data_IF_307841015729
#
_entry.id   IF_307841015729
#
_cell.length_a   1.000
_cell.length_b   1.000
_cell.length_c   1.000
_cell.angle_alpha   90.00
_cell.angle_beta   90.00
_cell.angle_gamma   90.00
#
_symmetry.space_group_name_H-M   'P 1'
#
loop_
_entity.id
_entity.type
_entity.pdbx_description
1 polymer ?
#
# COMPACT_ATOMS: atom_id res chain seq x y z
N UNK A 1 -8.71 -12.10 -21.94
CA UNK A 1 -9.61 -13.33 -23.00
C UNK A 1 -10.79 -12.52 -23.54
N UNK A 2 -11.05 -12.75 -24.85
CA UNK A 2 -12.17 -12.43 -25.69
C UNK A 2 -13.91 -12.91 -24.78
N UNK A 3 -14.68 -12.66 -24.78
CA UNK A 3 -15.71 -12.61 -24.75
C UNK A 3 -16.92 -12.47 -25.44
N UNK A 4 -17.90 -13.67 -25.85
CA UNK A 4 -19.03 -13.32 -26.81
C UNK A 4 -20.37 -12.57 -25.74
N UNK A 5 -21.30 -12.44 -26.24
CA UNK A 5 -22.59 -11.78 -25.64
C UNK A 5 -23.24 -13.10 -24.74
N UNK A 6 -23.06 -14.03 -25.07
CA UNK A 6 -23.61 -15.22 -24.30
C UNK A 6 -22.30 -15.50 -23.14
N UNK A 7 -21.32 -14.65 -23.07
CA UNK A 7 -20.03 -14.93 -21.97
C UNK A 7 -19.74 -15.65 -22.38
N UNK A 8 -19.25 -16.95 -23.42
CA UNK A 8 -18.26 -17.95 -23.90
C UNK A 8 -17.22 -17.35 -23.90
N UNK A 9 -16.16 -18.07 -23.56
CA UNK A 9 -14.67 -17.84 -23.49
C UNK A 9 -14.26 -18.23 -25.32
N UNK A 10 -14.08 -17.47 -26.05
CA UNK A 10 -13.35 -16.84 -27.36
C UNK A 10 -11.95 -18.31 -27.31
N UNK A 11 -11.31 -18.60 -28.25
CA UNK A 11 -9.91 -19.22 -28.47
C UNK A 11 -9.00 -18.58 -28.04
N UNK A 12 -8.16 -17.98 -27.13
CA UNK A 12 -7.30 -17.36 -26.45
C UNK A 12 -7.48 -16.20 -26.06
N UNK A 13 -6.10 -16.23 -24.97
CA UNK A 13 -5.88 -15.86 -23.59
C UNK A 13 -4.71 -15.33 -23.49
N UNK A 14 -4.29 -14.30 -22.38
CA UNK A 14 -3.29 -13.85 -22.00
C UNK A 14 -3.36 -13.83 -20.75
N UNK A 15 -2.23 -13.75 -20.08
CA UNK A 15 -1.98 -13.34 -18.68
C UNK A 15 -0.77 -13.01 -18.04
N UNK A 16 -0.66 -12.18 -16.99
CA UNK A 16 0.38 -11.32 -16.63
C UNK A 16 0.33 -11.24 -14.94
N UNK A 17 1.25 -11.06 -14.19
CA UNK A 17 1.45 -11.03 -13.23
C UNK A 17 1.60 -9.51 -12.87
N UNK A 18 1.06 -9.31 -11.89
CA UNK A 18 1.01 -7.39 -11.55
C UNK A 18 1.50 -7.93 -10.42
N UNK A 19 2.29 -7.33 -9.47
CA UNK A 19 3.29 -6.60 -8.22
C UNK A 19 2.63 -5.02 -7.75
N UNK A 20 2.14 -4.78 -6.95
CA UNK A 20 2.27 -2.99 -6.85
C UNK A 20 3.23 -2.86 -6.35
N UNK A 21 4.41 -2.58 -5.83
CA UNK A 21 5.69 -2.41 -5.65
C UNK A 21 6.27 -2.40 -6.88
N UNK A 22 6.24 -2.98 -7.25
CA UNK A 22 7.52 -2.99 -9.02
C UNK A 22 6.23 -2.79 -10.28
N UNK A 23 5.06 -2.71 -10.13
CA UNK A 23 4.96 -2.95 -11.52
C UNK A 23 3.74 -1.37 -12.06
N UNK A 24 3.60 -0.60 -10.56
CA UNK A 24 2.67 0.49 -10.67
C UNK A 24 2.56 1.50 -11.63
N UNK A 25 3.81 1.50 -11.70
CA UNK A 25 3.92 2.90 -12.67
C UNK A 25 4.71 1.84 -14.00
N UNK A 26 3.94 1.07 -14.48
CA UNK A 26 4.45 0.17 -15.93
C UNK A 26 3.26 0.16 -16.72
N UNK A 27 3.61 0.44 -17.91
CA UNK A 27 2.02 0.27 -18.72
C UNK A 27 1.77 -1.08 -19.57
N UNK A 28 1.31 -1.32 -19.45
CA UNK A 28 1.14 -3.13 -20.05
C UNK A 28 0.80 -2.62 -21.36
N UNK A 29 0.92 -3.59 -22.29
CA UNK A 29 0.58 -3.93 -23.52
C UNK A 29 0.40 -5.10 -23.74
N UNK A 30 -0.73 -5.88 -23.88
CA UNK A 30 -1.18 -6.74 -24.05
C UNK A 30 -1.89 -7.39 -25.89
N UNK A 31 -1.40 -8.24 -26.20
CA UNK A 31 -2.68 -8.36 -28.01
C UNK A 31 -2.89 -9.85 -27.66
N UNK A 32 -4.33 -9.89 -27.63
CA UNK A 32 -4.88 -10.79 -28.19
C UNK A 32 -5.52 -11.21 -29.59
N UNK A 33 -4.03 -12.16 -29.78
CA UNK A 33 -3.97 -12.26 -31.56
C UNK A 33 -4.99 -13.66 -31.73
N UNK A 34 -5.34 -13.86 -32.90
CA UNK A 34 -6.38 -14.79 -33.03
C UNK A 34 -6.21 -15.37 -34.76
N UNK A 35 -5.69 -16.69 -35.36
CA UNK A 35 -5.48 -16.80 -36.11
C UNK A 35 -6.18 -16.66 -37.91
N UNK A 36 -7.43 -16.72 -37.19
CA UNK A 36 -8.40 -16.40 -38.15
C UNK A 36 -9.42 -15.34 -36.99
N UNK A 37 -10.34 -14.16 -37.94
CA UNK A 37 -11.30 -13.40 -37.34
C UNK A 37 -12.03 -14.17 -37.04
N UNK A 38 -11.90 -13.73 -34.92
CA UNK A 38 -12.38 -14.17 -34.43
C UNK A 38 -13.62 -13.90 -33.77
N UNK A 39 -14.67 -12.50 -34.82
CA UNK A 39 -15.83 -12.05 -34.13
C UNK A 39 -16.68 -12.25 -35.77
N UNK A 40 -17.75 -12.66 -35.22
CA UNK A 40 -19.01 -12.71 -36.05
C UNK A 40 -19.71 -11.28 -36.27
N UNK A 41 -19.87 -10.65 -37.20
CA UNK A 41 -20.69 -9.52 -37.24
C UNK A 41 -22.32 -9.33 -36.70
N UNK A 42 -22.69 -10.33 -36.11
CA UNK A 42 -24.08 -10.30 -35.52
C UNK A 42 -24.11 -10.73 -34.00
N UNK A 43 -22.87 -10.67 -33.43
CA UNK A 43 -22.31 -11.08 -32.02
C UNK A 43 -21.35 -9.69 -31.60
N UNK A 44 -21.91 -9.30 -30.49
CA UNK A 44 -21.21 -8.26 -29.62
C UNK A 44 -20.10 -9.31 -28.56
N UNK A 45 -19.08 -8.54 -28.73
CA UNK A 45 -17.83 -8.99 -28.13
C UNK A 45 -17.19 -8.42 -27.28
N UNK A 46 -16.50 -8.44 -25.93
CA UNK A 46 -16.28 -8.13 -24.94
C UNK A 46 -14.97 -8.26 -24.43
N UNK A 47 -13.69 -7.64 -23.79
CA UNK A 47 -12.61 -8.11 -23.77
C UNK A 47 -13.04 -8.50 -22.00
N UNK A 48 -12.96 -9.76 -21.31
CA UNK A 48 -12.99 -9.94 -19.74
C UNK A 48 -11.43 -10.18 -19.20
N UNK A 49 -11.39 -9.63 -18.01
CA UNK A 49 -10.26 -9.71 -17.18
C UNK A 49 -9.75 -9.91 -16.07
N UNK A 50 -9.68 -10.85 -15.32
CA UNK A 50 -10.21 -11.10 -14.11
C UNK A 50 -8.88 -11.74 -12.88
N UNK A 51 -9.06 -11.26 -12.11
CA UNK A 51 -7.88 -11.01 -11.41
C UNK A 51 -7.80 -12.07 -10.12
N UNK A 52 -6.57 -12.67 -10.07
CA UNK A 52 -6.66 -13.79 -8.81
C UNK A 52 -5.75 -13.20 -8.19
N UNK A 53 -6.11 -13.78 -6.67
CA UNK A 53 -4.91 -14.26 -6.01
C UNK A 53 -3.39 -15.04 -6.30
N UNK A 54 -2.57 -14.97 -6.30
CA UNK A 54 -1.32 -16.01 -6.93
C UNK A 54 -0.78 -16.63 -5.86
N UNK A 55 -1.04 -16.90 -4.65
CA UNK A 55 -0.55 -17.33 -3.56
C UNK A 55 -2.03 -18.33 -3.29
N UNK A 56 -2.72 -17.95 -3.08
CA UNK A 56 -4.06 -18.93 -2.95
C UNK A 56 -5.17 -19.61 -3.76
N UNK A 57 -5.06 -18.87 -4.93
CA UNK A 57 -6.04 -19.43 -6.14
C UNK A 57 -7.05 -18.85 -6.24
N UNK A 58 -7.70 -17.76 -4.81
CA UNK A 58 -8.60 -16.83 -4.90
C UNK A 58 -9.11 -16.24 -5.99
N UNK A 59 -9.88 -15.94 -6.38
CA UNK A 59 -10.92 -15.19 -7.41
C UNK A 59 -10.85 -13.54 -6.37
N UNK A 60 -10.71 -13.03 -7.13
CA UNK A 60 -10.84 -11.78 -6.55
C UNK A 60 -11.57 -10.52 -7.15
N UNK A 61 -11.37 -10.24 -8.52
CA UNK A 61 -12.72 -9.41 -9.65
C UNK A 61 -12.52 -9.70 -10.74
N UNK A 62 -13.18 -8.84 -11.90
CA UNK A 62 -13.33 -9.13 -12.98
C UNK A 62 -13.81 -7.81 -13.93
N UNK A 63 -13.00 -7.12 -14.74
CA UNK A 63 -13.54 -6.32 -15.95
C UNK A 63 -13.96 -6.19 -16.86
N UNK A 64 -14.91 -5.67 -17.64
CA UNK A 64 -15.27 -5.97 -18.98
C UNK A 64 -15.27 -4.67 -19.86
N UNK A 65 -14.69 -4.80 -20.42
CA UNK A 65 -14.59 -3.54 -22.03
C UNK A 65 -15.06 -3.97 -22.96
N UNK A 66 -15.98 -3.21 -23.47
CA UNK A 66 -16.28 -3.38 -24.87
C UNK A 66 -15.82 -3.30 -25.78
N UNK A 67 -15.90 -3.96 -27.04
CA UNK A 67 -15.46 -3.74 -28.29
C UNK A 67 -16.02 -2.82 -29.31
N UNK A 68 -15.69 -1.55 -29.56
CA UNK A 68 -16.98 -0.29 -30.10
C UNK A 68 -16.69 -1.25 -31.80
N UNK A 69 -15.88 -1.72 -32.47
CA UNK A 69 -16.06 -1.69 -33.99
C UNK A 69 -15.34 -3.21 -34.03
N UNK A 70 -16.35 -3.85 -34.12
CA UNK A 70 -16.99 -5.29 -34.50
C UNK A 70 -16.19 -5.50 -35.90
N UNK A 71 -16.65 -4.91 -36.94
CA UNK A 71 -15.66 -4.87 -38.14
C UNK A 71 -14.56 -5.02 -38.09
N UNK A 72 -14.09 -3.93 -37.22
CA UNK A 72 -12.19 -3.52 -37.95
C UNK A 72 -11.95 -5.10 -37.37
N UNK A 73 -10.91 -5.67 -38.27
CA UNK A 73 -9.45 -6.81 -37.88
C UNK A 73 -8.75 -6.46 -36.54
N UNK A 74 -8.74 -5.04 -36.29
CA UNK A 74 -8.18 -4.89 -34.91
C UNK A 74 -8.59 -3.80 -34.19
N UNK A 75 -8.93 -3.80 -32.69
CA UNK A 75 -9.11 -3.02 -32.26
C UNK A 75 -8.07 -2.67 -31.07
N UNK A 76 -7.69 -1.29 -30.83
CA UNK A 76 -6.93 -1.01 -29.57
C UNK A 76 -7.71 -0.50 -28.60
N UNK A 77 -7.56 -0.63 -27.30
CA UNK A 77 -8.73 -0.49 -26.29
C UNK A 77 -7.01 -0.01 -25.17
N UNK A 78 -7.53 1.15 -24.55
CA UNK A 78 -6.18 1.81 -23.68
C UNK A 78 -7.60 2.12 -22.45
N UNK A 79 -7.53 1.45 -21.31
CA UNK A 79 -8.10 1.61 -20.10
C UNK A 79 -6.80 1.37 -18.66
N UNK A 80 -7.07 2.52 -17.97
CA UNK A 80 -6.77 2.23 -16.27
C UNK A 80 -7.76 1.30 -16.05
N UNK A 81 -7.02 -0.02 -14.93
CA UNK A 81 -7.51 -0.53 -14.20
C UNK A 81 -7.53 -0.53 -12.97
N UNK A 82 -8.47 0.11 -12.03
CA UNK A 82 -8.75 -0.33 -10.73
C UNK A 82 -8.83 -1.25 -9.89
N UNK A 83 -7.69 -1.45 -9.30
CA UNK A 83 -7.68 -2.96 -8.41
C UNK A 83 -8.87 -2.36 -6.79
N UNK A 84 -9.42 -3.39 -6.90
CA UNK A 84 -10.56 -2.51 -5.34
C UNK A 84 -9.57 -3.67 -4.32
N UNK A 85 -9.64 -2.36 -3.21
CA UNK A 85 -8.34 -3.17 -1.76
C UNK A 85 -9.55 -4.45 -1.27
N UNK A 86 -10.55 -4.07 -1.25
CA UNK A 86 -11.51 -5.03 -0.95
C UNK A 86 -11.97 -5.66 -1.75
N UNK A 87 -12.47 -6.87 -1.49
CA UNK A 87 -13.67 -8.08 -2.16
C UNK A 87 -14.50 -7.60 -2.04
N UNK A 88 -14.98 -7.31 -2.67
CA UNK A 88 -16.66 -6.54 -2.97
C UNK A 88 -17.15 -7.70 -2.73
N UNK A 89 -18.00 -8.18 -1.32
CA UNK A 89 -19.21 -8.97 -1.51
C UNK A 89 -20.59 -8.38 -1.36
N UNK A 90 -20.87 -7.32 -2.87
CA UNK A 90 -21.85 -7.41 -3.20
C UNK A 90 -22.76 -7.96 -3.46
N UNK A 91 -23.77 -8.12 -2.70
CA UNK A 91 -25.23 -8.90 -2.89
C UNK A 91 -25.60 -8.17 -4.80
N UNK A 92 -25.37 -10.24 -5.33
CA UNK A 92 -26.53 -9.96 -6.74
C UNK A 92 -27.54 -10.63 -6.72
N UNK A 93 -28.03 -10.30 -7.60
CA UNK A 93 -29.29 -11.38 -7.83
C UNK A 93 -29.45 -12.11 -8.69
N UNK A 94 -28.88 -13.11 -9.52
CA UNK A 94 -28.95 -13.52 -10.78
C UNK A 94 -28.36 -15.13 -10.22
N UNK A 95 -29.61 -16.07 -10.97
CA UNK A 95 -29.14 -17.70 -10.89
C UNK A 95 -28.04 -17.95 -11.68
N UNK A 96 -27.06 -18.58 -10.53
CA UNK A 96 -26.42 -19.19 -11.13
C UNK A 96 -25.72 -20.59 -11.39
N UNK A 97 -26.70 -20.68 -11.22
CA UNK A 97 -26.96 -22.54 -10.77
C UNK A 97 -26.39 -23.15 -9.67
N UNK A 98 -26.20 -24.48 -9.22
CA UNK A 98 -25.54 -24.98 -8.40
C UNK A 98 -23.87 -25.15 -8.03
N UNK A 99 -23.68 -24.66 -9.24
CA UNK A 99 -22.04 -24.61 -9.63
C UNK A 99 -21.06 -22.91 -9.93
N UNK A 100 -22.48 -22.61 -9.34
CA UNK A 100 -21.59 -20.85 -9.73
C UNK A 100 -22.00 -19.73 -8.43
N UNK A 101 -21.11 -19.00 -8.17
CA UNK A 101 -20.94 -17.68 -7.98
C UNK A 101 -21.74 -16.54 -8.60
N UNK A 102 -22.66 -15.79 -8.46
CA UNK A 102 -22.75 -14.49 -8.94
C UNK A 102 -22.06 -13.57 -8.19
N UNK A 103 -21.24 -12.91 -9.69
CA UNK A 103 -20.41 -11.77 -9.46
C UNK A 103 -21.22 -10.23 -10.38
N UNK A 104 -20.12 -9.26 -9.80
CA UNK A 104 -20.51 -8.22 -10.45
C UNK A 104 -19.12 -7.82 -11.05
N UNK A 105 -19.16 -6.73 -11.89
CA UNK A 105 -18.27 -6.55 -13.06
C UNK A 105 -17.66 -4.93 -11.83
N UNK A 106 -16.25 -4.69 -11.81
CA UNK A 106 -15.76 -3.55 -11.38
C UNK A 106 -15.96 -2.37 -12.03
N UNK A 107 -15.83 -2.11 -12.78
CA UNK A 107 -15.99 -1.07 -13.95
C UNK A 107 -17.34 -0.91 -14.23
N UNK A 108 -18.25 -1.87 -14.45
CA UNK A 108 -19.74 -1.68 -14.91
C UNK A 108 -20.69 -1.83 -14.14
N UNK A 109 -21.77 -0.53 -13.49
CA UNK A 109 -22.39 -0.32 -12.77
C UNK A 109 -24.07 -1.54 -13.20
N UNK A 110 -24.34 -2.10 -12.07
CA UNK A 110 -25.01 -3.06 -12.52
C UNK A 110 -24.78 -4.62 -13.70
N UNK A 111 -23.77 -4.95 -13.58
CA UNK A 111 -23.41 -5.92 -14.76
C UNK A 111 -22.60 -6.99 -13.75
N UNK A 112 -23.80 -7.79 -14.04
CA UNK A 112 -23.17 -9.55 -13.37
C UNK A 112 -22.79 -10.53 -14.21
N UNK A 113 -22.30 -11.40 -13.74
CA UNK A 113 -21.73 -12.50 -14.36
C UNK A 113 -21.66 -14.10 -13.13
N UNK A 114 -21.80 -15.37 -13.59
CA UNK A 114 -21.50 -16.33 -12.98
C UNK A 114 -20.03 -17.23 -12.78
N UNK A 115 -19.57 -16.75 -12.06
CA UNK A 115 -18.03 -17.62 -11.94
C UNK A 115 -19.02 -18.95 -11.38
N UNK A 116 -18.16 -19.76 -12.34
CA UNK A 116 -18.25 -21.33 -11.81
C UNK A 116 -17.02 -21.84 -11.30
N UNK A 117 -17.44 -22.87 -10.71
CA UNK A 117 -17.13 -24.06 -9.96
C UNK A 117 -15.84 -24.63 -11.15
N UNK A 118 -14.66 -25.00 -10.48
CA UNK A 118 -13.54 -25.84 -11.28
C UNK A 118 -14.86 -27.39 -11.40
N UNK A 119 -14.24 -27.08 -13.13
CA UNK A 119 -14.92 -28.16 -14.12
C UNK A 119 -16.11 -27.38 -14.73
N UNK A 120 -16.87 -26.65 -14.24
CA UNK A 120 -18.12 -25.78 -15.53
C UNK A 120 -17.61 -24.97 -15.88
N UNK A 121 -18.40 -24.28 -16.94
CA UNK A 121 -18.50 -23.49 -17.56
C UNK A 121 -20.26 -22.73 -18.35
N UNK A 122 -20.42 -21.57 -18.91
CA UNK A 122 -21.70 -21.38 -19.51
C UNK A 122 -22.04 -20.20 -18.91
N UNK A 123 -22.75 -19.06 -19.48
CA UNK A 123 -23.56 -18.38 -18.25
C UNK A 123 -23.87 -18.45 -17.26
N UNK A 124 -24.50 -19.89 -16.83
CA UNK A 124 -25.14 -20.09 -16.11
C UNK A 124 -24.88 -21.47 -15.47
N UNK A 125 -23.06 -21.61 -15.72
CA UNK A 125 -22.48 -22.54 -14.57
C UNK A 125 -23.14 -24.15 -14.84
N UNK A 126 -24.03 -24.44 -15.96
CA UNK A 126 -24.45 -25.65 -16.48
C UNK A 126 -23.91 -26.44 -17.38
N UNK A 127 -22.95 -26.59 -17.85
CA UNK A 127 -21.97 -27.08 -18.55
C UNK A 127 -21.02 -27.87 -18.26
N UNK A 128 -20.39 -28.86 -17.98
CA UNK A 128 -19.45 -29.45 -17.62
C UNK A 128 -18.05 -29.82 -18.93
N UNK A 129 -17.08 -29.73 -18.26
CA UNK A 129 -15.90 -29.79 -19.32
C UNK A 129 -14.44 -30.51 -18.21
N UNK A 130 -14.27 -31.21 -19.13
CA UNK A 130 -12.77 -32.03 -18.57
C UNK A 130 -11.66 -30.92 -18.21
N UNK A 131 -10.75 -30.65 -17.38
CA UNK A 131 -9.68 -29.73 -16.88
C UNK A 131 -8.44 -30.49 -16.93
N UNK A 132 -7.47 -29.47 -18.51
CA UNK A 132 -6.41 -29.93 -18.42
C UNK A 132 -5.11 -29.20 -18.01
N UNK A 133 -5.43 -28.87 -16.54
CA UNK A 133 -4.70 -28.25 -15.80
C UNK A 133 -4.29 -29.18 -14.65
N UNK A 134 -2.95 -28.67 -14.39
CA UNK A 134 -2.54 -29.55 -13.13
C UNK A 134 -3.25 -29.36 -11.81
N UNK A 135 -3.39 -30.25 -11.14
CA UNK A 135 -4.24 -31.10 -9.96
C UNK A 135 -4.22 -29.72 -8.88
N UNK A 136 -3.39 -28.69 -8.67
CA UNK A 136 -3.24 -27.73 -7.76
C UNK A 136 -3.64 -26.25 -8.58
N UNK A 137 -3.77 -26.18 -9.82
CA UNK A 137 -4.31 -24.96 -10.17
C UNK A 137 -6.03 -24.92 -10.22
N UNK A 138 -6.18 -23.66 -10.65
CA UNK A 138 -7.57 -23.36 -11.02
C UNK A 138 -8.28 -23.29 -12.14
N UNK A 139 -8.70 -24.46 -12.61
CA UNK A 139 -9.25 -24.30 -14.15
C UNK A 139 -10.67 -23.46 -14.27
N UNK A 140 -10.51 -22.61 -14.88
CA UNK A 140 -11.67 -21.70 -15.48
C UNK A 140 -12.36 -21.68 -16.50
N UNK A 141 -11.51 -22.63 -17.68
CA UNK A 141 -12.10 -23.04 -18.81
C UNK A 141 -10.95 -24.40 -19.56
N UNK A 142 -11.59 -25.21 -20.21
CA UNK A 142 -11.06 -26.36 -20.63
C UNK A 142 -9.28 -26.60 -20.95
N UNK A 143 -8.55 -25.06 -21.02
CA UNK A 143 -7.41 -24.74 -21.96
C UNK A 143 -7.12 -23.49 -21.15
N UNK A 144 -7.52 -23.02 -19.94
CA UNK A 144 -7.08 -21.59 -19.70
C UNK A 144 -7.34 -22.38 -17.68
N UNK A 145 -6.15 -22.21 -17.71
CA UNK A 145 -5.41 -22.75 -15.83
C UNK A 145 -4.78 -21.48 -15.22
N UNK A 146 -5.69 -20.87 -14.17
CA UNK A 146 -4.76 -19.92 -12.82
C UNK A 146 -3.46 -20.91 -12.32
N UNK A 147 -2.43 -20.33 -12.63
CA UNK A 147 -1.06 -21.22 -11.91
C UNK A 147 -0.69 -21.00 -10.51
N UNK A 148 -0.35 -21.32 -9.51
CA UNK A 148 -0.31 -21.29 -8.40
C UNK A 148 1.45 -20.38 -8.58
N UNK A 149 1.59 -19.71 -7.31
CA UNK A 149 2.51 -19.02 -7.37
C UNK A 149 4.18 -19.73 -7.83
N UNK A 150 4.38 -21.11 -7.62
CA UNK A 150 5.31 -21.57 -8.38
C UNK A 150 5.72 -22.38 -9.42
N UNK A 151 4.07 -22.02 -10.21
CA UNK A 151 4.09 -22.88 -11.87
C UNK A 151 3.91 -22.38 -12.70
N UNK A 152 4.09 -22.25 -13.84
CA UNK A 152 3.90 -21.52 -14.97
C UNK A 152 3.55 -22.39 -16.50
N UNK A 153 3.02 -21.41 -17.32
CA UNK A 153 2.88 -22.08 -18.40
C UNK A 153 1.22 -22.66 -18.48
N UNK A 154 0.83 -22.77 -19.96
CA UNK A 154 -0.51 -23.16 -20.59
C UNK A 154 -1.62 -24.06 -19.78
N UNK A 155 -0.99 -25.14 -19.12
CA UNK A 155 -1.62 -25.87 -18.21
C UNK A 155 -0.83 -26.33 -16.48
N UNK A 156 -0.27 -25.26 -16.38
CA UNK A 156 0.59 -25.03 -14.82
C UNK A 156 1.47 -26.61 -14.87
N UNK A 157 1.73 -27.34 -15.07
CA UNK A 157 2.77 -28.47 -15.01
C UNK A 157 4.17 -27.82 -14.95
N UNK A 158 4.69 -26.42 -15.22
CA UNK A 158 6.15 -26.08 -15.27
C UNK A 158 6.35 -26.05 -14.12
N UNK A 159 7.75 -26.02 -13.54
CA UNK A 159 8.03 -25.52 -12.73
C UNK A 159 9.19 -25.00 -12.58
N UNK A 160 10.07 -23.78 -12.28
CA UNK A 160 11.18 -23.41 -12.30
C UNK A 160 12.25 -23.66 -11.60
N UNK A 161 13.20 -24.22 -11.74
CA UNK A 161 13.92 -24.41 -10.64
C UNK A 161 14.32 -23.45 -9.57
N UNK A 162 14.57 -21.85 -10.78
CA UNK A 162 15.49 -21.10 -9.96
C UNK A 162 14.83 -20.22 -8.41
N UNK A 163 13.56 -20.74 -8.21
CA UNK A 163 12.97 -20.75 -6.83
C UNK A 163 12.97 -21.53 -5.95
N UNK A 164 13.79 -22.79 -6.56
CA UNK A 164 13.40 -23.70 -5.89
C UNK A 164 15.20 -24.79 -5.38
N UNK A 165 16.24 -24.37 -6.21
CA UNK A 165 17.33 -24.03 -5.96
C UNK A 165 18.15 -24.10 -4.88
N UNK A 166 18.69 -24.68 -4.47
CA UNK A 166 18.81 -25.09 -2.78
C UNK A 166 19.87 -24.05 -2.54
N UNK A 167 20.12 -22.83 -3.66
CA UNK A 167 20.20 -21.44 -3.54
C UNK A 167 19.12 -20.35 -3.76
N UNK A 168 18.36 -20.00 -3.23
CA UNK A 168 17.40 -18.99 -3.87
C UNK A 168 17.80 -18.21 -4.00
N UNK A 169 17.18 -17.31 -5.04
CA UNK A 169 17.83 -16.28 -5.13
C UNK A 169 17.88 -14.81 -4.56
N UNK A 170 16.74 -15.22 -3.90
CA UNK A 170 16.70 -13.91 -2.52
C UNK A 170 16.98 -14.52 -1.52
N UNK A 171 18.03 -13.50 -1.35
CA UNK A 171 18.81 -13.66 0.28
C UNK A 171 17.90 -12.93 1.06
N UNK A 172 18.14 -13.11 2.64
CA UNK A 172 17.65 -12.99 3.58
C UNK A 172 16.16 -13.29 3.98
N UNK A 173 16.13 -14.42 3.59
CA UNK A 173 14.55 -15.34 3.33
C UNK A 173 13.82 -14.22 2.87
N UNK A 174 14.01 -13.89 1.63
CA UNK A 174 12.93 -13.04 0.68
C UNK A 174 12.15 -13.91 -0.02
N UNK A 175 11.19 -13.40 -0.63
CA UNK A 175 10.41 -14.49 -1.14
C UNK A 175 10.38 -14.65 -2.79
N UNK A 176 11.04 -15.54 -3.34
CA UNK A 176 11.25 -15.83 -4.61
C UNK A 176 10.11 -15.74 -5.43
N UNK A 177 9.87 -15.08 -6.69
CA UNK A 177 8.25 -15.85 -7.22
C UNK A 177 9.15 -15.44 -8.46
N UNK A 178 9.28 -16.75 -9.44
CA UNK A 178 9.24 -17.27 -10.88
C UNK A 178 8.57 -15.98 -11.69
N UNK A 179 8.40 -15.66 -12.71
CA UNK A 179 8.31 -15.26 -13.84
C UNK A 179 8.26 -15.59 -14.69
N UNK A 180 7.15 -15.29 -16.22
CA UNK A 180 7.16 -16.05 -17.26
C UNK A 180 8.40 -15.62 -18.48
N UNK A 181 9.53 -16.36 -19.18
CA UNK A 181 10.21 -15.46 -19.55
C UNK A 181 9.73 -14.73 -21.03
N UNK A 182 8.96 -14.87 -21.28
CA UNK A 182 7.81 -14.18 -22.82
C UNK A 182 8.01 -12.79 -21.87
N UNK A 183 7.92 -12.41 -20.79
CA UNK A 183 8.20 -10.95 -20.50
C UNK A 183 9.31 -10.41 -19.93
N UNK A 184 9.67 -10.91 -19.28
CA UNK A 184 11.17 -10.21 -18.89
C UNK A 184 12.50 -11.13 -18.57
N UNK A 185 13.73 -10.56 -18.95
CA UNK A 185 14.94 -10.64 -19.04
C UNK A 185 15.30 -12.07 -17.86
N UNK A 186 15.14 -11.78 -16.78
CA UNK A 186 15.65 -12.14 -15.38
C UNK A 186 14.98 -13.25 -14.87
N UNK A 187 13.60 -13.58 -15.29
CA UNK A 187 13.23 -15.22 -15.19
C UNK A 187 12.99 -15.08 -13.37
N UNK A 188 12.63 -13.95 -12.45
CA UNK A 188 12.05 -13.89 -10.92
C UNK A 188 12.26 -12.87 -10.85
N UNK A 189 11.50 -12.58 -9.53
CA UNK A 189 11.49 -11.47 -8.66
C UNK A 189 11.35 -11.73 -7.31
N UNK A 190 12.26 -10.74 -6.37
CA UNK A 190 12.27 -11.03 -4.76
C UNK A 190 11.57 -10.04 -4.31
N UNK A 191 10.73 -10.67 -3.56
CA UNK A 191 9.75 -9.79 -2.09
C UNK A 191 10.93 -9.69 -0.77
N UNK A 192 11.23 -8.43 -0.34
CA UNK A 192 12.10 -8.72 0.76
C UNK A 192 11.45 -8.30 1.97
N UNK A 193 12.04 -8.57 3.13
CA UNK A 193 11.15 -8.27 4.48
C UNK A 193 11.51 -6.71 4.80
N UNK A 194 11.29 -6.12 5.61
CA UNK A 194 11.06 -4.34 5.93
C UNK A 194 12.70 -4.27 6.18
N UNK A 195 13.28 -5.03 6.35
CA UNK A 195 15.21 -4.99 6.93
C UNK A 195 15.96 -5.37 6.09
N UNK A 196 15.42 -5.89 5.03
CA UNK A 196 16.40 -5.91 3.33
C UNK A 196 15.59 -4.94 2.34
N UNK A 197 16.81 -4.93 1.38
CA UNK A 197 16.62 -4.21 0.05
C UNK A 197 17.24 -4.61 -1.18
N UNK A 198 16.90 -4.21 -2.30
CA UNK A 198 17.70 -4.89 -3.64
C UNK A 198 16.58 -5.70 -4.29
N UNK A 199 17.83 -6.00 -5.34
CA UNK A 199 16.85 -6.82 -6.55
C UNK A 199 16.43 -8.47 -5.59
N UNK A 200 17.89 -8.63 -4.77
CA UNK A 200 18.06 -9.97 -4.57
C UNK A 200 17.67 -10.06 -2.96
N UNK A 201 17.18 -9.01 -2.27
CA UNK A 201 17.05 -8.62 -0.80
C UNK A 201 18.48 -8.87 -0.38
N UNK A 202 19.63 -8.15 -1.17
CA UNK A 202 21.53 -8.88 -0.75
C UNK A 202 21.50 -7.69 0.24
N UNK A 203 20.78 -6.27 0.52
CA UNK A 203 21.39 -5.17 1.05
C UNK A 203 20.31 -5.37 2.52
N UNK A 204 20.88 -4.49 3.28
CA UNK A 204 19.90 -3.80 4.71
C UNK A 204 19.42 -3.04 4.10
N UNK A 205 18.07 -2.85 4.71
CA UNK A 205 17.37 -1.03 4.56
C UNK A 205 17.86 -0.48 5.71
N UNK A 206 17.70 0.86 5.06
CA UNK A 206 18.34 1.90 5.62
C UNK A 206 17.39 1.99 7.39
N UNK A 207 18.21 1.90 8.30
CA UNK A 207 17.28 2.13 9.18
C UNK A 207 17.42 3.40 10.16
N UNK A 208 16.66 4.21 10.54
CA UNK A 208 16.09 5.25 11.21
C UNK A 208 15.97 5.02 12.56
N UNK A 209 16.32 5.38 13.27
CA UNK A 209 16.09 5.54 15.14
C UNK A 209 15.77 7.06 15.11
N UNK A 210 14.70 7.32 15.49
CA UNK A 210 14.10 8.93 15.81
C UNK A 210 13.92 9.32 17.29
N UNK A 211 14.35 9.50 18.16
CA UNK A 211 14.31 10.16 19.25
C UNK A 211 13.07 11.59 19.30
N UNK A 212 11.92 11.07 19.67
CA UNK A 212 11.25 12.15 20.15
C UNK A 212 10.93 13.21 21.68
N UNK A 213 10.98 14.07 21.52
CA UNK A 213 10.93 14.91 23.08
C UNK A 213 9.66 14.90 23.71
N UNK A 214 9.94 14.71 24.84
CA UNK A 214 8.55 14.70 25.71
C UNK A 214 7.27 15.67 25.68
N UNK A 215 8.21 16.74 25.43
CA UNK A 215 6.60 17.97 24.78
C UNK A 215 6.20 17.66 23.52
N UNK A 216 6.86 16.90 22.54
CA UNK A 216 5.96 16.32 21.75
C UNK A 216 4.99 14.98 21.54
N UNK A 217 5.75 14.77 22.39
CA UNK A 217 4.99 13.06 22.92
C UNK A 217 3.61 13.45 23.98
N UNK A 218 3.56 14.54 24.41
CA UNK A 218 2.41 14.73 25.31
C UNK A 218 1.34 14.88 24.11
N UNK A 219 1.77 15.97 23.17
CA UNK A 219 0.76 16.27 21.93
C UNK A 219 -0.06 15.05 21.05
N UNK A 220 1.11 14.44 20.36
CA UNK A 220 0.12 12.93 20.12
C UNK A 220 1.79 11.72 20.08
N UNK A 221 1.40 10.49 19.80
CA UNK A 221 1.75 9.19 19.83
C UNK A 221 1.83 8.96 18.67
N UNK A 222 1.27 9.45 17.62
CA UNK A 222 0.90 9.30 15.79
C UNK A 222 1.73 10.50 15.28
N UNK A 223 2.78 9.73 14.70
CA UNK A 223 2.99 10.62 13.58
C UNK A 223 3.11 10.28 11.85
N UNK A 224 2.95 11.20 11.10
CA UNK A 224 3.60 10.88 9.86
C UNK A 224 3.91 11.45 9.48
N UNK A 225 4.85 10.24 8.29
CA UNK A 225 6.64 10.74 7.94
C UNK A 225 6.41 10.98 6.46
N UNK A 226 7.19 12.13 6.22
CA UNK A 226 7.44 12.48 4.79
C UNK A 226 8.88 12.03 4.28
N UNK A 227 9.18 11.46 2.95
CA UNK A 227 10.26 11.17 2.93
C UNK A 227 10.35 12.15 1.45
N UNK A 228 11.26 12.98 1.42
CA UNK A 228 11.33 13.21 0.44
C UNK A 228 12.59 13.30 -0.62
N UNK A 229 12.47 12.57 -2.08
CA UNK A 229 13.32 12.18 -2.87
C UNK A 229 13.44 13.64 -3.65
N UNK A 230 15.03 14.42 -3.72
CA UNK A 230 15.42 15.78 -4.09
C UNK A 230 15.87 14.63 -5.83
N UNK A 231 15.07 15.61 -6.54
CA UNK A 231 15.85 15.37 -8.04
C UNK A 231 16.56 16.57 -8.23
N UNK A 232 17.77 16.57 -9.31
CA UNK A 232 17.92 18.00 -9.85
C UNK A 232 16.53 19.04 -10.66
N UNK A 233 17.07 19.96 -11.29
CA UNK A 233 16.58 20.90 -12.04
C UNK A 233 15.23 20.30 -12.92
N UNK A 234 15.51 19.07 -13.82
CA UNK A 234 14.73 18.84 -14.84
C UNK A 234 13.58 17.89 -14.50
N UNK A 235 13.11 17.49 -12.90
CA UNK A 235 12.21 16.50 -12.21
C UNK A 235 11.71 17.16 -11.17
N UNK A 236 10.46 16.88 -10.81
CA UNK A 236 9.83 17.09 -9.49
C UNK A 236 10.16 16.32 -8.44
N UNK A 237 10.36 16.90 -7.41
CA UNK A 237 10.41 15.82 -6.01
C UNK A 237 9.06 14.63 -5.89
N UNK A 238 9.64 13.60 -5.28
CA UNK A 238 8.85 12.75 -5.24
C UNK A 238 8.58 12.65 -3.71
N UNK A 239 7.57 12.16 -3.16
CA UNK A 239 7.02 12.24 -1.34
C UNK A 239 6.17 10.96 -1.44
N UNK A 240 7.09 10.67 -0.54
CA UNK A 240 6.54 8.93 0.33
C UNK A 240 6.04 9.43 1.32
N UNK A 241 4.97 9.17 1.69
CA UNK A 241 3.85 9.37 3.34
C UNK A 241 4.11 8.14 4.14
N UNK A 242 4.19 7.78 4.87
CA UNK A 242 3.99 7.13 5.99
C UNK A 242 3.67 6.87 7.32
N UNK A 243 2.98 6.49 8.07
CA UNK A 243 2.93 6.84 9.65
C UNK A 243 3.16 5.63 10.28
N UNK A 244 3.57 6.33 11.57
CA UNK A 244 4.17 5.35 12.72
C UNK A 244 3.98 6.34 13.86
N UNK A 245 3.23 4.96 14.96
CA UNK A 245 3.05 5.26 16.49
C UNK A 245 3.95 4.74 17.25
N UNK A 246 4.50 5.76 18.07
CA UNK A 246 5.01 5.21 19.23
C UNK A 246 4.49 4.74 20.66
N UNK A 247 5.18 3.71 20.44
CA UNK A 247 3.99 2.42 22.00
C UNK A 247 4.30 3.25 23.33
N UNK A 248 3.61 2.81 24.34
CA UNK A 248 3.25 3.79 25.50
C UNK A 248 4.85 4.08 26.10
N UNK A 249 5.61 4.82 26.74
CA UNK A 249 6.08 4.61 27.46
C UNK A 249 7.65 3.98 26.84
N UNK A 250 7.72 4.58 25.19
CA UNK A 250 9.07 4.59 24.94
C UNK A 250 9.15 5.97 23.85
N UNK A 251 10.18 6.34 23.67
CA UNK A 251 10.36 7.97 23.41
C UNK A 251 11.09 7.72 21.17
N UNK A 252 11.17 6.60 21.27
CA UNK A 252 12.53 6.12 19.91
C UNK A 252 11.24 5.61 19.25
N UNK A 253 11.27 6.02 17.95
CA UNK A 253 10.62 5.34 16.54
C UNK A 253 11.46 4.59 15.63
N UNK A 254 11.84 2.50 15.39
CA UNK A 254 12.57 2.52 14.62
C UNK A 254 12.01 2.40 13.27
N UNK A 255 12.46 2.90 12.33
CA UNK A 255 12.37 2.90 10.98
C UNK A 255 13.24 2.32 9.85
N UNK A 256 12.51 1.47 9.00
CA UNK A 256 13.39 0.39 7.51
C UNK A 256 12.82 1.47 7.03
N UNK A 257 13.57 1.93 5.74
CA UNK A 257 13.57 2.52 4.67
C UNK A 257 14.11 1.57 3.34
N UNK A 258 13.40 1.79 2.71
CA UNK A 258 14.11 0.18 0.89
C UNK A 258 14.13 1.48 0.24
N UNK A 259 13.72 2.59 -0.03
CA UNK A 259 13.45 3.55 -1.00
C UNK A 259 14.56 4.98 -0.66
N UNK A 260 15.58 5.22 -1.80
CA UNK A 260 16.71 6.70 -1.50
C UNK A 260 15.98 7.45 -1.08
N UNK A 261 16.07 8.28 0.01
CA UNK A 261 15.32 10.18 0.44
C UNK A 261 16.42 10.55 0.09
N UNK A 262 16.17 12.32 0.72
CA UNK A 262 17.03 12.95 1.59
C UNK A 262 16.60 14.03 1.91
N UNK A 263 15.60 14.08 2.35
CA UNK A 263 14.51 14.84 3.09
C UNK A 263 13.65 14.00 3.84
N UNK A 264 13.95 13.86 5.95
CA UNK A 264 12.41 13.24 6.36
C UNK A 264 11.74 14.77 7.18
N UNK A 265 10.47 15.12 7.13
CA UNK A 265 9.65 15.46 8.01
C UNK A 265 8.67 14.92 8.42
N UNK A 266 8.84 14.88 9.68
CA UNK A 266 7.54 14.48 10.88
C UNK A 266 6.44 15.28 11.09
N UNK A 267 5.26 15.13 10.48
CA UNK A 267 3.95 15.78 11.07
C UNK A 267 3.17 15.41 12.32
N UNK A 268 2.79 16.19 12.92
CA UNK A 268 1.59 15.53 13.89
C UNK A 268 0.38 15.63 12.88
N UNK A 269 -0.77 14.95 13.20
CA UNK A 269 -1.81 14.86 12.67
C UNK A 269 -2.74 16.39 12.77
N UNK A 270 -2.19 17.37 13.93
CA UNK A 270 -2.96 18.20 13.81
C UNK A 270 -2.09 19.36 13.05
N UNK A 271 -1.07 19.24 11.65
CA UNK A 271 -0.32 19.83 11.12
C UNK A 271 0.87 20.54 11.54
N UNK A 272 1.49 20.37 12.29
CA UNK A 272 2.93 20.90 12.40
C UNK A 272 3.59 19.87 11.94
N UNK A 273 4.69 20.28 11.10
CA UNK A 273 6.17 19.49 10.94
C UNK A 273 7.43 20.06 11.29
N UNK A 274 7.92 18.86 11.02
CA UNK A 274 9.46 18.85 12.30
C UNK A 274 10.43 18.21 11.13
N UNK A 275 11.38 18.91 10.77
CA UNK A 275 12.72 18.70 10.00
C UNK A 275 13.00 17.27 11.29
N UNK A 276 13.45 16.00 10.99
CA UNK A 276 14.11 15.05 11.35
C UNK A 276 15.15 14.43 10.50
N UNK A 277 15.54 14.58 9.40
CA UNK A 277 16.63 14.40 8.82
C UNK A 277 16.85 14.91 7.12
N UNK A 278 17.90 15.74 7.50
CA UNK A 278 18.17 16.42 5.59
C UNK A 278 19.78 15.58 5.42
N UNK A 279 20.25 15.24 4.01
CA UNK A 279 20.97 14.73 3.86
C UNK A 279 21.27 15.21 1.92
N UNK A 280 22.36 15.42 2.00
CA UNK A 280 22.83 15.84 -0.22
C UNK A 280 22.77 14.18 -0.48
N UNK A 281 23.20 13.04 -0.02
CA UNK A 281 23.59 12.06 -0.61
C UNK A 281 22.97 11.04 0.18
N UNK A 282 21.85 10.31 -0.43
CA UNK A 282 21.63 8.79 -0.27
C UNK A 282 22.91 8.20 0.13
N UNK A 283 23.48 7.55 1.91
CA UNK A 283 24.13 6.26 2.09
C UNK A 283 23.43 4.49 1.52
N UNK A 284 23.76 3.99 1.11
CA UNK A 284 22.65 2.36 1.00
C UNK A 284 23.01 1.41 2.44
N UNK A 285 21.90 1.42 2.95
CA UNK A 285 22.10 0.53 4.02
C UNK A 285 23.03 1.07 5.44
N UNK A 286 22.67 2.39 5.41
CA UNK A 286 23.00 3.38 6.39
C UNK A 286 22.48 2.92 7.87
N UNK A 287 22.86 3.48 8.83
CA UNK A 287 22.20 3.42 10.11
C UNK A 287 21.95 5.09 10.44
N UNK A 288 20.77 5.60 10.66
CA UNK A 288 20.91 7.12 11.16
C UNK A 288 20.11 7.06 12.88
N UNK A 289 20.69 8.25 13.19
CA UNK A 289 20.01 8.28 14.61
C UNK A 289 20.22 9.79 14.32
N UNK A 290 18.83 10.46 15.14
CA UNK A 290 17.78 11.43 15.17
C UNK A 290 17.58 11.91 15.89
N UNK A 291 17.55 13.21 16.61
CA UNK A 291 16.28 13.44 18.12
C UNK A 291 15.54 14.51 17.24
N UNK A 292 14.10 14.85 17.89
CA UNK A 292 13.36 15.99 17.43
C UNK A 292 12.94 16.58 18.15
N UNK A 293 13.56 17.90 18.45
CA UNK A 293 13.32 18.34 19.58
C UNK A 293 12.44 19.23 19.09
N UNK A 294 11.57 20.19 19.87
CA UNK A 294 11.03 21.98 19.76
C UNK A 294 11.44 22.98 18.62
N UNK A 295 12.93 22.93 18.80
CA UNK A 295 13.47 23.78 17.55
C UNK A 295 13.11 23.24 16.48
N UNK A 296 12.93 22.24 15.67
CA UNK A 296 13.50 21.11 14.80
C UNK A 296 12.01 21.90 13.81
N UNK A 297 10.78 22.68 14.76
CA UNK A 297 9.85 22.84 14.14
C UNK A 297 9.98 23.56 12.72
N UNK A 298 9.03 23.31 11.94
CA UNK A 298 8.77 24.19 10.66
C UNK A 298 7.70 25.17 10.92
N UNK A 299 7.47 26.27 10.71
CA UNK A 299 6.72 27.26 11.26
C UNK A 299 5.98 27.86 10.22
N UNK A 300 4.71 28.33 9.93
CA UNK A 300 4.10 28.67 9.08
C UNK A 300 4.92 29.82 8.96
N UNK A 301 4.97 30.76 7.36
CA UNK A 301 5.59 32.04 7.04
C UNK A 301 4.86 33.08 7.72
N UNK A 302 3.45 32.80 7.67
CA UNK A 302 2.91 34.35 8.37
C UNK A 302 3.47 34.34 9.91
N UNK A 303 3.60 33.31 10.38
CA UNK A 303 4.04 33.79 11.94
C UNK A 303 5.61 34.39 11.80
N UNK A 304 6.27 34.35 11.01
CA UNK A 304 7.79 34.54 11.01
C UNK A 304 7.44 36.05 10.09
N UNK A 305 6.71 36.28 9.65
CA UNK A 305 6.47 37.54 8.95
C UNK A 305 6.27 38.62 9.68
N UNK A 306 6.69 40.21 9.67
CA UNK A 306 6.06 41.25 10.32
C UNK A 306 5.03 41.16 9.63
N UNK A 307 4.04 42.12 10.25
CA UNK A 307 3.00 42.68 10.16
C UNK A 307 2.82 43.58 8.68
N UNK A 308 3.89 44.08 7.95
CA UNK A 308 3.60 44.81 6.79
C UNK A 308 3.83 43.97 5.59
N UNK A 309 4.59 42.58 6.00
CA UNK A 309 5.09 41.68 5.24
C UNK A 309 4.01 40.55 4.47
N UNK A 310 3.39 40.59 5.65
CA UNK A 310 2.01 39.84 5.91
C UNK A 310 1.02 40.10 4.79
N UNK A 311 0.97 41.72 4.65
CA UNK A 311 -0.54 42.30 3.89
C UNK A 311 -0.05 42.18 2.31
N UNK A 312 1.33 41.92 1.96
CA UNK A 312 1.90 41.68 0.61
C UNK A 312 1.24 40.53 0.11
N UNK A 313 1.03 40.67 -1.22
CA UNK A 313 0.60 39.59 -2.37
C UNK A 313 1.82 38.42 -2.19
N UNK A 314 1.15 37.33 -2.56
CA UNK A 314 2.06 36.27 -3.07
C UNK A 314 3.30 35.81 -2.67
N UNK A 315 3.82 36.49 -4.62
CA UNK A 315 4.68 36.93 -5.39
C UNK A 315 6.05 37.94 -4.43
N UNK A 316 5.43 38.74 -3.99
CA UNK A 316 6.22 39.52 -3.26
C UNK A 316 6.62 38.81 -2.12
N UNK A 317 6.14 38.33 -1.34
CA UNK A 317 6.11 37.98 -0.23
C UNK A 317 7.16 36.39 -0.23
N UNK A 318 7.56 35.97 -1.55
CA UNK A 318 8.62 34.71 -1.64
C UNK A 318 9.68 35.53 -1.63
N UNK A 319 9.85 36.43 -2.11
CA UNK A 319 11.32 37.17 -2.33
C UNK A 319 11.94 37.74 -0.97
N UNK A 320 11.48 37.63 0.12
CA UNK A 320 12.02 38.20 1.57
C UNK A 320 11.91 36.43 1.94
N UNK A 321 11.91 35.38 1.60
CA UNK A 321 12.06 34.06 2.40
C UNK A 321 13.41 34.12 2.76
N UNK A 322 14.26 34.55 1.85
CA UNK A 322 15.87 34.39 2.02
C UNK A 322 16.36 35.33 3.45
N UNK A 323 15.48 36.06 3.53
CA UNK A 323 15.82 36.86 4.73
C UNK A 323 15.50 36.40 5.91
N UNK A 324 14.41 35.35 6.28
CA UNK A 324 13.64 34.81 7.13
C UNK A 324 15.62 33.98 7.72
N UNK A 325 15.79 32.94 7.07
CA UNK A 325 17.23 32.13 7.23
C UNK A 325 17.97 33.31 7.42
N UNK A 326 18.35 34.18 7.35
CA UNK A 326 19.58 34.90 7.84
C UNK A 326 19.50 35.78 8.89
N UNK A 327 17.66 36.29 9.76
CA UNK A 327 17.58 36.69 10.54
C UNK A 327 17.32 36.15 11.89
N UNK A 328 16.96 34.58 12.18
CA UNK A 328 16.95 33.49 12.66
C UNK A 328 17.90 32.88 12.47
N UNK A 329 18.90 32.46 13.24
CA UNK A 329 19.76 31.36 12.97
C UNK A 329 19.58 29.86 13.58
N UNK A 330 18.53 29.91 14.20
CA UNK A 330 17.95 28.90 14.83
C UNK A 330 17.20 27.99 13.60
N UNK A 331 16.06 28.92 13.33
CA UNK A 331 15.21 28.50 11.92
C UNK A 331 15.74 27.18 11.07
N UNK A 332 15.20 26.34 10.99
CA UNK A 332 15.82 25.22 10.15
C UNK A 332 14.74 25.26 8.82
N UNK A 333 13.50 25.11 9.15
CA UNK A 333 12.56 25.80 7.80
C UNK A 333 11.33 26.15 7.97
N UNK A 334 10.52 26.55 7.13
CA UNK A 334 9.03 26.92 7.31
C UNK A 334 8.35 26.84 5.84
N UNK A 335 7.22 27.21 6.11
CA UNK A 335 6.45 27.08 5.04
C UNK A 335 5.19 27.50 4.79
N UNK A 336 4.48 27.84 3.60
CA UNK A 336 3.48 28.49 2.99
C UNK A 336 2.19 26.82 2.93
N UNK A 337 1.06 28.19 1.90
CA UNK A 337 0.43 26.98 1.24
C UNK A 337 0.91 26.20 0.11
N UNK A 338 1.67 26.51 -0.15
CA UNK A 338 2.49 25.80 -1.98
C UNK A 338 3.64 25.12 -1.64
N UNK A 339 4.66 25.78 -0.31
CA UNK A 339 6.26 25.61 -0.72
C UNK A 339 6.27 24.96 0.75
N UNK A 340 7.39 23.92 1.19
CA UNK A 340 8.06 24.02 2.37
C UNK A 340 9.87 24.42 1.90
N UNK A 341 9.93 24.78 2.85
CA UNK A 341 11.70 25.71 2.70
C UNK A 341 12.98 25.45 4.12
N UNK A 342 13.72 24.82 3.70
CA UNK A 342 14.68 24.52 4.40
C UNK A 342 16.08 25.89 4.44
N UNK A 343 16.45 25.77 5.40
CA UNK A 343 17.55 27.06 5.77
C UNK A 343 19.14 26.18 5.71
N UNK A 344 19.11 26.73 4.64
CA UNK A 344 20.97 25.78 4.48
C UNK A 344 21.71 26.35 5.37
N UNK A 345 23.14 26.18 5.62
CA UNK A 345 24.06 26.86 6.14
C UNK A 345 24.75 28.04 5.45
N UNK A 346 24.37 28.35 4.38
CA UNK A 346 24.55 29.90 3.95
C UNK A 346 23.66 30.49 4.01
N UNK A 347 22.77 30.33 5.03
CA UNK A 347 21.49 31.23 5.19
C UNK A 347 20.35 31.49 4.01
N UNK A 348 20.19 30.93 2.81
CA UNK A 348 19.49 30.84 2.17
C UNK A 348 18.62 29.99 2.27
N UNK A 349 17.36 30.17 1.72
CA UNK A 349 15.67 29.66 1.88
C UNK A 349 16.22 28.47 0.53
N UNK A 350 16.00 26.99 0.73
CA UNK A 350 15.62 26.02 -0.33
C UNK A 350 14.65 25.69 -0.15
N UNK A 351 13.33 26.34 -1.23
CA UNK A 351 12.15 25.74 -0.95
C UNK A 351 11.56 25.25 -2.11
N UNK A 352 10.94 23.78 -2.34
CA UNK A 352 10.33 23.52 -3.05
C UNK A 352 8.77 22.86 -3.06
N UNK A 353 7.91 22.41 -4.06
CA UNK A 353 7.12 22.06 -3.87
C UNK A 353 6.08 20.97 -2.61
N UNK A 354 5.77 21.91 -1.99
CA UNK A 354 4.89 20.70 -0.56
C UNK A 354 3.39 20.63 -0.72
N UNK A 355 2.43 20.00 -1.18
CA UNK A 355 0.86 20.58 -0.97
C UNK A 355 0.60 20.16 0.45
N UNK A 356 0.54 21.26 1.26
CA UNK A 356 0.00 20.82 3.14
C UNK A 356 -1.23 20.63 2.60
N UNK A 357 -1.85 21.22 1.64
CA UNK A 357 -3.66 21.18 1.95
C UNK A 357 -4.10 19.40 1.36
N UNK A 358 -3.37 18.53 1.04
CA UNK A 358 -3.68 16.83 0.80
C UNK A 358 -4.87 16.55 1.29
N UNK A 359 -5.97 16.50 0.97
CA UNK A 359 -6.96 16.08 0.99
C UNK A 359 -7.18 14.08 1.45
N UNK A 360 -6.99 13.70 2.61
CA UNK A 360 -6.83 12.61 3.51
C UNK A 360 -8.26 11.74 2.88
N UNK A 361 -8.57 11.37 1.86
CA UNK A 361 -9.81 11.39 1.66
C UNK A 361 -9.98 9.64 0.93
N UNK A 362 -8.51 9.51 0.25
CA UNK A 362 -8.52 8.21 -0.66
C UNK A 362 -9.14 8.05 -1.90
N UNK A 363 -8.91 8.98 -2.44
CA UNK A 363 -10.23 9.73 -3.76
C UNK A 363 -11.51 9.56 -3.62
N UNK A 364 -12.10 9.83 -2.67
CA UNK A 364 -13.44 9.97 -1.90
C UNK A 364 -13.84 8.00 -1.69
N UNK A 365 -12.84 7.09 -1.45
CA UNK A 365 -12.96 5.87 -0.66
C UNK A 365 -12.31 6.07 0.91
N UNK A 366 -12.75 6.56 1.84
CA UNK A 366 -12.18 6.10 2.76
C UNK A 366 -12.46 4.88 3.36
N UNK A 367 -11.44 3.80 3.73
CA UNK A 367 -11.49 2.87 4.27
C UNK A 367 -11.46 2.74 5.26
N UNK A 368 -10.98 3.55 6.00
CA UNK A 368 -10.77 3.62 7.48
C UNK A 368 -12.40 3.65 8.23
N UNK A 369 -12.48 3.00 9.21
CA UNK A 369 -13.35 2.99 10.61
C UNK A 369 -13.25 4.24 11.34
N UNK A 370 -14.44 4.00 11.93
CA UNK A 370 -14.64 5.37 13.28
C UNK A 370 -14.02 6.96 13.10
N UNK A 371 -14.33 6.63 11.43
CA UNK A 371 -14.12 8.01 10.89
C UNK A 371 -12.72 8.74 11.00
N UNK A 372 -12.02 7.44 10.59
CA UNK A 372 -10.33 7.64 10.27
C UNK A 372 -10.34 8.11 8.87
N UNK A 373 -9.20 9.63 8.74
CA UNK A 373 -9.18 9.96 7.34
C UNK A 373 -8.05 8.73 6.95
N UNK A 374 -8.15 8.73 5.74
CA UNK A 374 -7.02 7.83 4.32
C UNK A 374 -6.46 8.37 3.97
N UNK A 375 -5.42 7.81 3.87
CA UNK A 375 -4.27 8.83 2.73
C UNK A 375 -3.61 7.89 1.85
N UNK A 376 -2.66 7.95 0.73
CA UNK A 376 -2.21 7.11 -0.57
C UNK A 376 -1.18 7.00 0.54
N UNK A 377 0.47 6.26 -0.16
CA UNK A 377 1.24 6.64 0.24
C UNK A 377 2.16 7.47 -0.83
N UNK A 378 1.88 7.12 -1.59
CA UNK A 378 2.35 7.76 -3.21
C UNK A 378 1.27 8.43 -4.08
N UNK A 379 1.00 9.37 -4.48
CA UNK A 379 0.13 10.15 -5.92
C UNK A 379 0.23 9.84 -6.62
N UNK A 380 1.42 9.20 -7.46
CA UNK A 380 1.69 8.71 -8.54
C UNK A 380 1.45 7.14 -8.67
N UNK A 381 1.83 6.47 -6.99
CA UNK A 381 1.88 4.97 -7.65
C UNK A 381 2.01 4.42 -6.12
N UNK A 382 0.40 4.28 -5.28
CA UNK A 382 -0.01 3.84 -4.18
C UNK A 382 0.31 2.65 -4.06
N UNK A 383 1.35 2.08 -3.33
CA UNK A 383 1.56 0.63 -2.52
C UNK A 383 0.16 -0.04 -1.74
N UNK A 384 -0.07 1.37 -0.80
CA UNK A 384 -0.62 0.96 0.40
C UNK A 384 -1.62 2.06 0.97
N UNK A 385 -2.43 1.94 1.52
CA UNK A 385 -3.35 3.05 1.67
C UNK A 385 -3.28 3.15 3.32
N UNK A 386 -3.08 4.42 4.49
CA UNK A 386 -3.04 4.90 5.55
C UNK A 386 -4.10 5.10 6.07
N UNK A 387 -5.08 4.79 7.66
CA UNK A 387 -5.62 5.07 8.79
C UNK A 387 -4.78 6.06 9.18
N UNK A 388 -5.01 7.29 9.67
CA UNK A 388 -5.21 8.26 10.66
C UNK A 388 -5.81 8.20 11.34
N UNK A 389 -5.80 7.27 12.56
CA UNK A 389 -7.11 7.47 13.57
C UNK A 389 -7.42 8.30 14.32
N UNK A 390 -8.99 8.53 14.38
CA UNK A 390 -9.15 9.55 15.54
C UNK A 390 -8.93 9.06 16.87
N UNK A 391 -8.35 9.86 18.15
CA UNK A 391 -8.42 9.39 19.46
C UNK A 391 -9.17 8.48 20.04
N UNK A 392 -8.80 7.86 21.03
CA UNK A 392 -9.24 5.94 20.86
C UNK A 392 -9.81 5.44 20.18
N UNK A 393 -9.04 5.68 18.81
CA UNK A 393 -8.93 4.02 18.13
C UNK A 393 -7.82 3.54 17.38
N UNK A 394 -7.89 2.56 17.04
CA UNK A 394 -6.15 1.47 16.98
C UNK A 394 -6.89 0.51 16.10
N UNK A 395 -5.53 -0.05 15.93
CA UNK A 395 -5.64 -1.19 14.20
C UNK A 395 -5.47 -0.77 13.13
N UNK A 396 -4.39 -0.93 12.02
CA UNK A 396 -4.47 -0.75 10.98
C UNK A 396 -5.55 0.07 10.10
N UNK A 397 -6.77 -0.02 10.19
CA UNK A 397 -7.74 0.34 9.93
C UNK A 397 -8.84 1.36 10.83
N UNK A 398 -7.90 1.38 11.86
CA UNK A 398 -8.99 2.39 12.89
C UNK A 398 -10.20 1.63 13.48
N UNK A 399 -10.07 0.52 13.02
CA UNK A 399 -11.47 -0.69 13.68
C UNK A 399 -11.65 -0.58 15.22
N UNK A 400 -10.70 -0.53 16.05
CA UNK A 400 -10.75 -0.64 17.08
C UNK A 400 -10.98 0.43 17.49
N UNK A 401 -11.87 0.47 19.27
CA UNK A 401 -12.37 1.82 19.65
C UNK A 401 -12.15 1.44 21.30
N UNK A 402 -11.48 2.59 22.23
CA UNK A 402 -11.13 2.58 23.17
C UNK A 402 -12.90 3.25 24.46
N UNK A 403 -13.89 3.68 23.57
CA UNK A 403 -14.70 4.69 24.01
C UNK A 403 -16.08 3.73 24.41
N UNK A 404 -15.82 2.56 24.02
CA UNK A 404 -17.07 2.06 24.29
C UNK A 404 -16.64 0.61 25.43
N UNK A 405 -15.58 0.80 25.81
CA UNK A 405 -15.33 -0.08 27.06
C UNK A 405 -15.75 -0.71 28.53
N UNK A 406 -17.18 -1.41 28.26
CA UNK A 406 -17.54 -2.29 28.98
C UNK A 406 -16.41 -3.13 28.86
N UNK A 407 -15.13 -3.06 29.69
CA UNK A 407 -14.81 -3.86 30.11
C UNK A 407 -14.08 -5.36 29.36
N UNK A 408 -13.10 -5.07 28.12
CA UNK A 408 -12.05 -5.74 28.03
C UNK A 408 -10.84 -5.50 28.88
N UNK A 409 -10.07 -6.01 28.74
CA UNK A 409 -9.06 -5.91 29.47
C UNK A 409 -7.73 -5.43 28.22
N UNK A 410 -7.67 -6.23 27.33
CA UNK A 410 -7.15 -7.03 26.34
C UNK A 410 -6.63 -6.07 25.12
N UNK A 411 -7.29 -4.51 24.87
CA UNK A 411 -6.75 -3.77 24.04
C UNK A 411 -6.09 -2.48 24.79
N UNK A 412 -6.05 -2.52 25.82
CA UNK A 412 -5.46 -1.75 26.92
C UNK A 412 -4.20 -2.41 27.31
N UNK A 413 -4.40 -3.71 27.81
CA UNK A 413 -3.08 -4.45 28.21
C UNK A 413 -2.01 -4.33 26.74
N UNK A 414 -2.99 -5.04 25.96
CA UNK A 414 -1.68 -5.15 24.67
C UNK A 414 -1.33 -4.13 24.12
N UNK A 415 -1.51 -3.03 24.63
CA UNK A 415 -1.01 -1.76 24.22
C UNK A 415 0.41 -1.49 25.09
N UNK A 416 0.20 -1.71 26.63
CA UNK A 416 0.90 -2.12 27.51
C UNK A 416 2.19 -2.59 27.42
N UNK A 417 1.98 -3.77 27.14
CA UNK A 417 3.21 -4.75 27.02
C UNK A 417 4.32 -4.44 26.34
N UNK A 418 5.37 -4.47 26.78
CA UNK A 418 7.01 -4.59 26.36
C UNK A 418 7.48 -5.81 25.85
N UNK A 419 6.90 -6.12 24.12
CA UNK A 419 7.44 -7.42 24.14
C UNK A 419 9.11 -7.96 24.27
N UNK A 420 9.81 -6.86 24.03
CA UNK A 420 11.16 -6.97 24.08
C UNK A 420 11.94 -7.10 25.59
N UNK A 421 10.79 -7.05 27.02
CA UNK A 421 11.60 -6.99 28.17
C UNK A 421 10.95 -8.18 28.90
N UNK A 422 11.45 -8.41 29.95
CA UNK A 422 10.87 -9.61 31.06
C UNK A 422 9.73 -9.08 31.51
N UNK A 423 8.56 -10.19 32.29
CA UNK A 423 7.89 -9.95 33.31
C UNK A 423 8.47 -9.09 34.30
N UNK A 424 9.70 -8.87 34.67
CA UNK A 424 9.86 -8.36 36.30
C UNK A 424 9.98 -6.54 35.76
N UNK A 425 10.34 -6.80 34.77
CA UNK A 425 10.50 -5.21 34.06
C UNK A 425 9.28 -4.54 33.16
N UNK A 426 7.67 -5.43 33.40
CA UNK A 426 6.88 -4.65 32.63
C UNK A 426 6.33 -3.54 33.20
N UNK A 427 5.60 -2.55 32.64
CA UNK A 427 4.91 -2.04 34.01
C UNK A 427 4.02 -2.13 34.90
N UNK A 428 3.48 -0.87 35.88
CA UNK A 428 2.96 -1.36 37.15
C UNK A 428 1.67 -2.44 36.20
N UNK A 429 1.27 -1.57 35.72
CA UNK A 429 -0.54 -1.86 34.92
C UNK A 429 -0.54 -3.38 34.29
N UNK A 430 0.60 -4.01 33.62
CA UNK A 430 1.19 -4.93 32.90
C UNK A 430 0.72 -6.53 34.59
N UNK A 431 1.97 -5.57 35.34
CA UNK A 431 2.33 -6.84 36.42
C UNK A 431 0.99 -6.82 37.06
N UNK A 432 0.21 -5.92 37.32
CA UNK A 432 -1.24 -5.75 38.27
C UNK A 432 -2.36 -6.25 37.68
N UNK A 433 -2.52 -6.46 36.11
CA UNK A 433 -3.43 -7.09 35.35
C UNK A 433 -2.89 -8.81 35.37
N UNK A 434 -1.08 -8.74 35.31
CA UNK A 434 -1.12 -10.58 35.52
C UNK A 434 -1.32 -11.19 37.19
N UNK A 435 -1.31 -10.19 37.87
CA UNK A 435 -1.99 -10.72 39.44
C UNK A 435 -2.92 -11.25 39.26
N UNK A 436 -3.85 -9.95 38.93
CA UNK A 436 -5.29 -9.81 38.81
C UNK A 436 -6.27 -11.14 37.99
N UNK A 437 -5.36 -11.70 36.93
CA UNK A 437 -5.69 -12.82 36.11
C UNK A 437 -5.43 -14.40 36.93
N UNK A 438 -4.28 -14.05 36.98
CA UNK A 438 -3.42 -15.33 38.04
C UNK A 438 -4.81 -15.53 39.35
N UNK A 439 -4.64 -14.56 40.00
CA UNK A 439 -6.21 -14.55 41.17
C UNK A 439 -7.36 -15.28 40.27
N UNK A 440 -7.93 -14.76 39.62
CA UNK A 440 -9.15 -14.92 39.02
C UNK A 440 -8.88 -16.33 38.58
N UNK A 441 -8.21 -17.17 37.90
CA UNK A 441 -7.96 -18.42 37.81
C UNK A 441 -8.06 -19.22 38.39
N UNK A 442 -7.15 -19.19 39.89
CA UNK A 442 -7.20 -19.87 40.93
C UNK A 442 -8.50 -19.71 41.64
N UNK A 443 -9.12 -18.93 41.59
CA UNK A 443 -10.37 -18.74 42.21
C UNK A 443 -11.50 -19.53 41.66
N UNK A 444 -11.54 -19.51 40.10
CA UNK A 444 -12.58 -20.33 39.07
C UNK A 444 -11.93 -21.86 39.26
N UNK A 445 -10.68 -22.26 39.70
CA UNK A 445 -10.27 -23.17 39.89
C UNK A 445 -10.75 -23.79 41.16
N UNK A 446 -10.81 -23.35 42.00
CA UNK A 446 -11.18 -23.53 43.30
C UNK A 446 -12.64 -23.51 43.90
N UNK A 447 -13.37 -22.71 43.03
CA UNK A 447 -14.78 -22.79 42.99
C UNK A 447 -15.58 -23.40 41.75
N UNK A 448 -14.89 -23.78 40.98
CA UNK A 448 -15.58 -24.86 39.96
C UNK A 448 -14.70 -25.98 40.06
N UNK A 449 -14.43 -26.84 41.00
CA UNK A 449 -14.12 -28.07 41.72
C UNK A 449 -15.31 -28.67 42.92
#
# INVERSE_FOLDING_TARGET
MLIDEKKNIVPNHEQMIYMPVHDCITKYNIYLLYPHRPKHLSVNYSIRIDLFDKSTLDYWTSWLLPIPFQFLPVNRISTQLIIPELRENKLCMSSCGEHGQCMKYTNMNNSVFCRCDQGYTGSFCNITHQCQCSNDSFCLAPSICVCPLKKFGSRCYLKRSICQSMNNPCQHNGLCIAIDDRINLHGFICFCKETYQGERCQYKSTQIDISIDETILTISSSFILHYIIAFDRSSKHERITTQKKIAFGYNTMTIYVQQPFNILFIQIPDGNYYLAVLRERYIPSEYIHTQVLSKNRCYPVLHLFNDTFRQYEYLRRVKYYPLLCRQDPQLMCFYDEYFMCICDSDRFSNCFQFNNTMKYDCSGKNLCYNDGRCFLNNETCSTTFICVCNECYYGGQCQFSTKDFIFSLDPILGYHIKPSISVHQQPFIVKFSIIITTIMLILELIMGS
#
